data_IF_442957490013
#
_entry.id   IF_442957490013
#
_cell.length_a   1.000
_cell.length_b   1.000
_cell.length_c   1.000
_cell.angle_alpha   90.00
_cell.angle_beta   90.00
_cell.angle_gamma   90.00
#
_symmetry.space_group_name_H-M   'P 1'
#
loop_
_entity.id
_entity.type
_entity.pdbx_description
1 polymer ?
#
# COMPACT_ATOMS: atom_id res chain seq x y z
N UNK A 1 -7.25 1.28 -16.70
CA UNK A 1 -6.31 1.80 -15.74
C UNK A 1 -5.59 3.11 -17.00
N UNK A 2 -5.32 2.57 -18.36
CA UNK A 2 -4.53 3.61 -19.26
C UNK A 2 -5.32 4.96 -19.02
N UNK A 3 -6.39 5.31 -18.75
CA UNK A 3 -6.87 7.11 -18.62
C UNK A 3 -5.93 7.81 -17.69
N UNK A 4 -5.86 6.87 -16.03
CA UNK A 4 -5.29 7.39 -15.18
C UNK A 4 -3.86 7.79 -16.00
N UNK A 5 -3.09 7.00 -16.46
CA UNK A 5 -1.85 6.71 -16.90
C UNK A 5 -1.65 7.86 -17.86
N UNK A 6 -2.19 8.07 -19.03
CA UNK A 6 -2.36 8.96 -20.16
C UNK A 6 -3.07 10.73 -18.89
N UNK A 7 -3.17 10.91 -18.13
CA UNK A 7 -3.31 11.75 -16.96
C UNK A 7 -2.13 12.69 -16.33
N UNK A 8 -1.43 11.18 -16.41
CA UNK A 8 -0.38 11.37 -15.87
C UNK A 8 0.20 11.14 -14.48
N UNK A 9 -1.30 10.52 -13.98
CA UNK A 9 -1.39 10.38 -12.35
C UNK A 9 -0.41 9.20 -11.98
N UNK A 10 0.06 8.37 -12.28
CA UNK A 10 1.43 7.57 -11.71
C UNK A 10 2.41 7.98 -11.81
N UNK A 11 2.92 9.47 -12.03
CA UNK A 11 4.16 9.71 -11.86
C UNK A 11 4.06 11.43 -10.80
N UNK A 12 2.80 11.47 -9.71
CA UNK A 12 2.51 12.35 -8.96
C UNK A 12 3.71 12.38 -7.34
N UNK A 13 4.63 13.12 -7.56
CA UNK A 13 6.01 13.00 -6.58
C UNK A 13 6.17 14.17 -6.51
N UNK A 14 6.73 14.36 -5.21
CA UNK A 14 7.71 15.56 -4.56
C UNK A 14 9.38 15.27 -5.81
N UNK A 15 9.45 16.95 -5.82
CA UNK A 15 9.15 17.83 -5.47
C UNK A 15 8.34 18.38 -7.24
N UNK A 16 8.23 17.96 -7.74
CA UNK A 16 7.36 18.91 -8.93
C UNK A 16 5.91 18.80 -9.12
N UNK A 17 5.41 17.61 -8.36
CA UNK A 17 3.91 17.08 -8.00
C UNK A 17 3.36 17.10 -10.08
N UNK A 18 4.32 17.53 -10.95
CA UNK A 18 3.92 16.76 -12.51
C UNK A 18 5.01 15.92 -13.21
N UNK A 19 4.75 15.20 -13.79
CA UNK A 19 5.83 14.52 -14.31
C UNK A 19 6.23 14.88 -15.24
N UNK A 20 7.63 15.48 -15.02
CA UNK A 20 8.77 15.84 -16.06
C UNK A 20 9.07 15.65 -17.25
N UNK A 21 8.96 14.11 -17.30
CA UNK A 21 9.13 13.29 -18.47
C UNK A 21 8.46 12.98 -19.49
N UNK A 22 7.15 13.07 -18.77
CA UNK A 22 5.83 12.07 -19.60
C UNK A 22 4.69 12.79 -20.00
N UNK A 23 4.27 13.29 -21.18
CA UNK A 23 2.78 13.73 -21.34
C UNK A 23 1.73 13.53 -20.63
N UNK A 24 1.20 14.53 -20.27
CA UNK A 24 0.28 14.45 -19.31
C UNK A 24 -1.07 15.74 -20.34
N UNK A 25 -2.61 14.65 -20.04
CA UNK A 25 -3.26 15.19 -20.40
C UNK A 25 -3.97 16.43 -19.62
N UNK A 26 -3.64 16.28 -18.33
CA UNK A 26 -4.23 16.91 -17.18
C UNK A 26 -3.15 18.56 -17.36
N UNK A 27 -3.95 19.41 -16.76
CA UNK A 27 -2.88 21.03 -16.78
C UNK A 27 -1.96 20.48 -15.44
N UNK A 28 -1.15 21.81 -15.87
CA UNK A 28 -0.52 21.53 -14.16
C UNK A 28 -1.17 22.09 -13.18
N UNK A 29 -0.71 21.20 -12.10
CA UNK A 29 -1.09 21.19 -10.90
C UNK A 29 -0.88 23.04 -10.11
N UNK A 30 -2.18 23.89 -9.45
CA UNK A 30 -1.46 25.11 -9.13
C UNK A 30 -2.24 24.78 -7.81
N UNK A 31 -2.83 24.33 -7.16
CA UNK A 31 -2.81 23.98 -5.49
C UNK A 31 -2.91 22.56 -5.25
N UNK A 32 -2.45 22.61 -3.80
CA UNK A 32 -2.69 21.59 -3.14
C UNK A 32 -3.26 20.89 -3.03
N UNK A 33 -4.80 21.15 -2.38
CA UNK A 33 -6.24 20.47 -2.60
C UNK A 33 -5.87 19.78 -3.65
N UNK A 34 -6.10 20.56 -5.46
CA UNK A 34 -5.90 19.38 -6.33
C UNK A 34 -5.13 18.32 -6.55
N UNK A 35 -3.57 18.55 -5.82
CA UNK A 35 -2.66 17.86 -5.90
C UNK A 35 -3.42 16.46 -4.90
N UNK A 36 -3.08 16.88 -4.28
CA UNK A 36 -4.19 15.78 -2.68
C UNK A 36 -5.41 15.12 -3.66
N UNK A 37 -6.34 15.78 -4.54
CA UNK A 37 -7.37 14.79 -4.99
C UNK A 37 -7.13 13.97 -5.78
N UNK A 38 -5.69 14.40 -7.27
CA UNK A 38 -4.79 13.38 -7.71
C UNK A 38 -4.12 12.30 -7.71
N UNK A 39 -3.75 12.52 -6.17
CA UNK A 39 -3.55 10.87 -5.63
C UNK A 39 -4.23 10.42 -4.87
N UNK A 40 -5.25 10.55 -4.26
CA UNK A 40 -6.42 9.54 -3.78
C UNK A 40 -7.02 9.29 -4.82
N UNK A 41 -7.38 10.19 -5.97
CA UNK A 41 -7.75 9.61 -7.75
C UNK A 41 -6.74 8.18 -8.21
N UNK A 42 -5.88 8.22 -8.22
CA UNK A 42 -4.91 7.18 -8.44
C UNK A 42 -4.90 6.12 -7.83
N UNK A 43 -4.80 6.13 -6.73
CA UNK A 43 -4.98 5.12 -5.29
C UNK A 43 -6.19 4.47 -6.02
N UNK A 44 -7.33 5.49 -5.83
CA UNK A 44 -8.84 4.85 -5.85
C UNK A 44 -8.77 3.82 -7.25
N UNK A 45 -8.29 4.53 -8.58
CA UNK A 45 -8.43 3.12 -9.55
C UNK A 45 -7.22 2.34 -9.58
N UNK A 46 -6.08 2.44 -8.89
CA UNK A 46 -5.25 1.42 -9.01
C UNK A 46 -5.93 0.29 -8.17
N UNK A 47 -6.54 0.53 -6.69
CA UNK A 47 -6.81 -0.13 -5.81
C UNK A 47 -8.55 -1.47 -6.85
N UNK A 48 -8.65 -1.04 -7.39
CA UNK A 48 -9.85 -1.55 -8.64
C UNK A 48 -9.33 -2.03 -9.39
N UNK A 49 -8.65 -1.58 -10.14
CA UNK A 49 -7.64 -2.20 -10.74
C UNK A 49 -7.06 -3.94 -10.70
N UNK A 50 -6.48 -3.31 -9.10
CA UNK A 50 -5.90 -4.53 -8.99
C UNK A 50 -6.72 -5.93 -8.43
N UNK A 51 -7.78 -5.30 -7.83
CA UNK A 51 -8.62 -6.57 -7.50
C UNK A 51 -9.48 -6.97 -8.58
N UNK A 52 -9.37 -6.22 -9.77
CA UNK A 52 -10.33 -6.45 -10.80
C UNK A 52 -9.57 -7.57 -11.60
N UNK A 53 -7.72 -7.26 -11.80
CA UNK A 53 -7.24 -8.09 -12.43
C UNK A 53 -7.00 -9.67 -11.54
N UNK A 54 -6.66 -9.55 -9.93
CA UNK A 54 -7.35 -10.76 -9.33
C UNK A 54 -8.03 -11.73 -9.51
N UNK A 55 -9.42 -11.09 -9.71
CA UNK A 55 -10.75 -11.90 -9.97
C UNK A 55 -10.69 -12.59 -11.31
N UNK A 56 -10.16 -11.58 -12.71
CA UNK A 56 -9.98 -12.04 -14.28
C UNK A 56 -8.87 -13.12 -14.35
N UNK A 57 -7.71 -12.90 -13.37
CA UNK A 57 -6.63 -13.19 -13.94
C UNK A 57 -6.22 -12.13 -15.03
N UNK A 58 -6.30 -11.46 -15.25
CA UNK A 58 -5.54 -10.59 -16.10
C UNK A 58 -4.63 -9.82 -15.88
N UNK A 59 -3.75 -9.75 -16.82
CA UNK A 59 -2.08 -9.15 -16.34
C UNK A 59 -2.22 -7.84 -16.07
N UNK A 60 -2.04 -6.99 -14.86
CA UNK A 60 -1.96 -5.59 -14.49
C UNK A 60 -1.35 -5.01 -15.91
N UNK A 61 -2.31 -3.23 -16.14
CA UNK A 61 -2.27 -2.76 -16.97
C UNK A 61 -0.30 -2.02 -16.78
N UNK A 62 -0.21 -1.75 -15.94
CA UNK A 62 0.99 -1.01 -15.24
C UNK A 62 1.57 -1.86 -14.45
N UNK A 63 3.12 -2.10 -14.31
CA UNK A 63 4.00 -2.30 -14.14
C UNK A 63 4.05 -1.57 -12.42
N UNK A 64 5.08 -2.68 -11.24
CA UNK A 64 4.63 -1.35 -10.19
C UNK A 64 5.90 -0.51 -10.13
N UNK A 65 6.98 -0.67 -11.13
CA UNK A 65 7.81 -0.01 -10.86
C UNK A 65 8.01 1.23 -11.49
N UNK A 66 6.90 1.49 -12.47
CA UNK A 66 7.14 2.82 -12.92
C UNK A 66 6.09 3.96 -12.11
N UNK A 67 5.22 3.74 -11.24
CA UNK A 67 4.49 4.13 -9.91
C UNK A 67 5.26 5.18 -8.85
N UNK A 68 5.71 6.02 -9.19
CA UNK A 68 6.40 7.00 -8.34
C UNK A 68 5.52 7.71 -7.68
N UNK A 69 3.78 7.95 -8.05
CA UNK A 69 2.99 8.41 -6.89
C UNK A 69 3.02 8.02 -5.65
N UNK A 70 3.09 9.28 -4.55
CA UNK A 70 3.40 9.02 -3.51
C UNK A 70 1.96 8.04 -2.73
N UNK A 71 2.28 7.95 -1.91
CA UNK A 71 0.94 6.98 -1.11
C UNK A 71 0.21 8.62 -0.44
N UNK A 72 0.87 9.52 -0.01
CA UNK A 72 -0.13 10.58 0.59
C UNK A 72 0.79 12.10 0.32
N UNK A 73 -0.22 12.64 0.34
CA UNK A 73 0.75 14.28 0.59
C UNK A 73 0.96 14.92 1.79
N UNK A 74 2.60 14.74 1.90
CA UNK A 74 2.85 15.42 3.51
C UNK A 74 2.05 16.22 3.70
N UNK A 75 1.36 16.61 5.19
CA UNK A 75 0.38 18.02 5.80
C UNK A 75 2.09 19.20 5.82
N UNK A 76 1.58 19.70 5.19
CA UNK A 76 2.01 21.96 5.45
C UNK A 76 2.94 22.07 6.85
N UNK A 77 2.29 21.11 7.65
CA UNK A 77 3.25 21.25 8.94
C UNK A 77 4.32 20.82 8.65
N UNK A 78 5.64 21.71 8.54
CA UNK A 78 7.07 21.20 9.24
C UNK A 78 7.58 20.28 8.47
N UNK A 79 8.81 20.83 8.34
CA UNK A 79 10.16 20.10 8.93
C UNK A 79 10.47 18.48 9.34
N UNK A 80 9.60 17.54 8.67
CA UNK A 80 9.63 16.30 7.93
C UNK A 80 10.59 15.78 7.52
N UNK A 81 11.51 15.00 7.81
CA UNK A 81 12.41 14.37 7.07
C UNK A 81 11.93 14.06 5.58
N UNK A 82 12.20 14.13 4.69
CA UNK A 82 11.47 14.38 3.12
C UNK A 82 11.88 12.50 2.43
N UNK A 83 12.75 12.30 2.96
CA UNK A 83 12.71 10.77 3.22
C UNK A 83 11.74 9.54 3.91
N UNK A 84 11.22 9.97 4.90
CA UNK A 84 10.40 9.66 5.90
C UNK A 84 8.77 9.60 5.42
N UNK A 85 8.23 9.86 4.30
CA UNK A 85 7.20 10.40 3.59
C UNK A 85 7.16 9.90 2.24
N UNK A 86 7.88 9.66 1.84
CA UNK A 86 7.72 9.94 -0.04
C UNK A 86 7.78 8.33 -0.66
N UNK A 87 6.74 7.27 0.10
CA UNK A 87 7.23 5.99 -0.04
C UNK A 87 5.92 5.97 -1.48
N UNK A 88 6.54 5.31 -2.07
CA UNK A 88 5.47 4.79 -3.31
C UNK A 88 5.50 2.97 -3.69
N UNK A 89 4.65 2.29 -4.91
CA UNK A 89 4.66 1.40 -4.60
C UNK A 89 5.96 0.55 -4.54
N UNK A 90 7.11 0.91 -5.40
CA UNK A 90 8.30 -0.02 -5.43
C UNK A 90 8.60 -0.13 -3.80
N UNK A 91 8.55 0.81 -3.14
CA UNK A 91 9.31 1.06 -2.20
C UNK A 91 8.30 0.07 -0.97
N UNK A 92 7.10 -0.16 -1.00
CA UNK A 92 6.74 -1.29 -0.41
C UNK A 92 7.35 -2.59 -0.72
N UNK A 93 8.35 -3.01 -1.72
CA UNK A 93 8.75 -4.03 -1.82
C UNK A 93 10.72 -4.07 -1.57
N UNK A 94 11.04 -2.98 -1.72
CA UNK A 94 12.57 -2.85 -0.68
C UNK A 94 12.48 -3.35 0.55
N UNK A 95 13.20 -4.68 0.66
CA UNK A 95 13.70 -5.30 2.27
C UNK A 95 14.30 -3.94 3.13
N UNK A 96 13.58 -3.99 4.15
CA UNK A 96 13.63 -3.18 4.94
C UNK A 96 13.31 -1.81 5.48
N UNK A 97 11.91 -1.47 4.21
CA UNK A 97 11.47 -0.26 4.09
C UNK A 97 10.99 -0.09 4.85
N UNK A 98 10.47 1.16 5.54
CA UNK A 98 9.23 2.04 6.51
C UNK A 98 8.08 1.76 5.79
N UNK A 99 7.84 1.65 4.72
CA UNK A 99 6.58 1.88 3.47
C UNK A 99 5.58 0.69 3.80
N UNK A 100 6.33 -0.06 4.53
CA UNK A 100 5.53 -1.24 5.06
C UNK A 100 4.41 -0.88 6.13
N UNK A 101 4.68 -0.11 6.55
CA UNK A 101 4.30 0.28 8.29
C UNK A 101 2.97 1.29 7.68
N UNK A 102 1.85 1.50 8.68
CA UNK A 102 0.47 1.77 8.38
C UNK A 102 0.08 2.87 9.33
N UNK A 103 1.13 3.39 10.67
CA UNK A 103 0.90 3.72 11.80
C UNK A 103 0.40 5.44 11.25
N UNK A 104 0.78 5.82 10.23
CA UNK A 104 0.47 6.99 9.78
C UNK A 104 -0.04 6.89 8.61
N UNK A 105 -1.11 6.12 7.96
CA UNK A 105 -1.32 5.97 6.51
C UNK A 105 -2.66 6.33 7.09
N UNK A 106 -3.22 7.45 5.92
CA UNK A 106 -4.50 7.05 5.90
C UNK A 106 -5.28 5.88 5.28
N UNK A 107 -6.37 5.57 5.71
CA UNK A 107 -7.32 4.46 5.01
C UNK A 107 -6.98 4.41 3.57
N UNK A 108 -6.84 4.74 2.66
CA UNK A 108 -7.09 4.74 1.42
C UNK A 108 -5.01 4.27 0.30
N UNK A 109 -4.41 4.51 1.20
CA UNK A 109 -3.38 4.25 1.64
C UNK A 109 -2.94 3.05 2.01
N UNK A 110 -3.54 2.38 2.94
CA UNK A 110 -3.21 1.28 3.60
C UNK A 110 -4.70 1.04 2.73
N UNK A 111 -5.27 0.60 2.12
CA UNK A 111 -6.43 -0.28 1.32
C UNK A 111 -5.60 -0.50 0.04
N UNK A 112 -4.36 0.55 -0.74
CA UNK A 112 -3.79 0.69 -1.87
C UNK A 112 -2.50 -0.46 -1.44
N UNK A 113 -2.02 -0.14 -0.73
CA UNK A 113 -0.70 -0.92 -0.11
C UNK A 113 -1.08 -2.16 -0.33
N UNK A 114 -2.22 -2.94 0.68
CA UNK A 114 -2.77 -3.90 1.18
C UNK A 114 -3.04 -4.66 -0.65
N UNK A 115 -3.59 -4.09 -1.77
CA UNK A 115 -4.17 -4.17 -3.22
C UNK A 115 -3.06 -4.68 -3.82
N UNK A 116 -1.72 -4.12 -3.74
CA UNK A 116 -0.43 -3.81 -4.43
C UNK A 116 0.07 -5.68 -3.62
N UNK A 117 0.59 -5.42 -2.47
CA UNK A 117 0.93 -6.58 -1.95
C UNK A 117 0.11 -7.84 -2.32
N UNK A 118 -1.46 -8.06 -2.21
CA UNK A 118 -2.34 -9.40 -2.35
C UNK A 118 -2.23 -9.51 -4.01
N UNK A 119 -2.27 -8.63 -4.90
CA UNK A 119 -1.70 -9.26 -6.31
C UNK A 119 -0.33 -9.34 -6.64
N UNK A 120 0.51 -8.82 -5.99
CA UNK A 120 1.90 -9.29 -6.34
C UNK A 120 1.97 -10.53 -5.43
N UNK A 121 1.38 -10.96 -4.61
CA UNK A 121 1.55 -12.15 -3.77
C UNK A 121 0.57 -13.20 -3.91
N UNK A 122 -0.14 -12.72 -5.33
CA UNK A 122 -1.17 -13.83 -6.35
C UNK A 122 -0.06 -14.50 -7.36
N UNK A 123 0.47 -13.25 -7.98
CA UNK A 123 1.24 -12.94 -9.01
C UNK A 123 2.48 -13.83 -8.66
N UNK A 124 3.26 -14.23 -7.70
CA UNK A 124 4.28 -14.64 -7.89
C UNK A 124 3.73 -16.16 -6.95
N UNK A 125 2.91 -16.30 -5.72
CA UNK A 125 2.75 -17.80 -5.96
C UNK A 125 1.96 -18.66 -7.16
N UNK A 126 1.22 -17.85 -8.07
CA UNK A 126 1.22 -18.72 -9.10
C UNK A 126 2.24 -19.22 -10.00
N UNK A 127 3.39 -18.04 -10.52
CA UNK A 127 4.93 -18.54 -10.70
C UNK A 127 5.64 -19.75 -10.08
N UNK A 128 5.75 -19.94 -8.82
CA UNK A 128 6.45 -20.51 -8.43
C UNK A 128 6.33 -21.71 -8.17
N UNK A 129 4.56 -22.15 -8.56
CA UNK A 129 4.49 -24.00 -9.22
C UNK A 129 5.45 -23.84 -10.14
N UNK A 130 5.80 -23.59 -10.90
CA UNK A 130 6.86 -23.41 -12.12
C UNK A 130 7.85 -23.00 -11.68
N UNK A 131 8.73 -22.18 -10.64
CA UNK A 131 10.25 -21.41 -10.45
C UNK A 131 11.00 -22.90 -10.27
N UNK A 132 12.12 -22.29 -10.83
CA UNK A 132 13.34 -23.55 -10.40
C UNK A 132 13.81 -23.29 -8.94
N UNK A 133 14.21 -24.71 -7.93
CA UNK A 133 14.54 -24.43 -6.54
C UNK A 133 15.95 -23.37 -7.06
N UNK A 134 16.62 -23.52 -8.24
CA UNK A 134 17.96 -22.64 -8.11
C UNK A 134 18.01 -21.11 -8.91
N UNK A 135 16.54 -20.55 -8.57
CA UNK A 135 16.23 -19.33 -9.09
C UNK A 135 16.38 -18.84 -8.08
N UNK A 136 17.11 -18.13 -7.22
CA UNK A 136 17.40 -17.47 -6.13
C UNK A 136 16.77 -16.05 -6.43
N UNK A 137 17.07 -15.24 -7.13
CA UNK A 137 15.95 -14.08 -7.76
C UNK A 137 15.24 -13.95 -8.01
N UNK A 138 14.06 -14.69 -8.36
CA UNK A 138 12.66 -15.11 -8.03
C UNK A 138 12.16 -15.25 -6.24
N UNK A 139 13.14 -16.20 -5.88
CA UNK A 139 13.16 -16.68 -4.26
C UNK A 139 13.26 -15.50 -3.29
N UNK A 140 14.28 -14.36 -3.36
CA UNK A 140 14.48 -13.75 -2.61
C UNK A 140 13.22 -11.95 -2.75
N UNK A 141 12.77 -12.43 -3.74
CA UNK A 141 11.53 -11.36 -4.37
C UNK A 141 10.44 -11.74 -4.04
N UNK A 142 10.25 -13.07 -3.66
CA UNK A 142 9.14 -13.96 -2.94
C UNK A 142 9.16 -13.93 -1.80
N UNK A 143 10.33 -14.32 -1.19
CA UNK A 143 10.34 -13.51 0.59
C UNK A 143 10.35 -12.51 0.49
N UNK A 144 10.86 -11.33 0.18
CA UNK A 144 10.80 -9.90 0.13
C UNK A 144 8.77 -9.22 0.04
N UNK A 145 8.16 -10.12 -0.54
CA UNK A 145 6.58 -10.10 -0.53
C UNK A 145 5.82 -10.00 0.83
N UNK A 146 6.77 -11.85 1.20
CA UNK A 146 6.43 -12.19 2.37
C UNK A 146 6.58 -11.51 3.89
N UNK A 147 7.67 -11.20 3.55
CA UNK A 147 8.30 -9.96 4.75
C UNK A 147 7.16 -8.74 4.76
N UNK A 148 7.09 -8.19 3.77
CA UNK A 148 6.33 -6.52 3.68
C UNK A 148 4.92 -7.07 4.07
N UNK A 149 4.09 -8.17 3.46
CA UNK A 149 3.25 -8.45 4.42
C UNK A 149 3.16 -8.99 5.53
N UNK A 150 3.92 -9.17 6.34
CA UNK A 150 4.19 -9.65 7.57
C UNK A 150 4.39 -8.72 8.34
N UNK A 151 5.17 -7.45 7.81
CA UNK A 151 5.29 -5.70 8.63
C UNK A 151 3.99 -5.32 8.06
N UNK A 152 3.34 -5.50 7.21
CA UNK A 152 1.80 -4.46 7.10
C UNK A 152 0.84 -5.10 8.21
N UNK A 153 0.55 -6.30 7.83
CA UNK A 153 -0.17 -6.85 8.83
C UNK A 153 0.21 -6.80 10.03
N UNK A 154 1.70 -6.62 10.43
CA UNK A 154 1.70 -6.51 11.84
C UNK A 154 1.77 -5.20 12.97
N UNK A 155 1.55 -4.41 11.31
CA UNK A 155 1.31 -2.50 11.76
C UNK A 155 -0.04 -2.05 11.86
N UNK A 156 -1.46 -2.90 11.13
CA UNK A 156 -2.38 -2.77 10.97
C UNK A 156 -2.93 -2.69 12.77
N UNK A 157 -3.55 -1.21 12.87
CA UNK A 157 -4.51 -0.93 14.39
C UNK A 157 -5.16 -2.53 14.76
N UNK A 158 -5.50 -2.95 16.02
CA UNK A 158 -6.26 -4.37 16.73
C UNK A 158 -7.77 -3.91 16.35
N UNK A 159 -8.23 -4.68 15.37
CA UNK A 159 -9.79 -5.04 15.20
C UNK A 159 -10.44 -4.56 16.44
N UNK A 160 -9.62 -4.68 18.04
CA UNK A 160 -10.08 -4.26 19.07
C UNK A 160 -9.77 -3.04 19.79
N UNK A 161 -9.19 -2.78 18.76
CA UNK A 161 -8.44 -1.08 19.65
C UNK A 161 -9.77 0.10 19.25
N UNK A 162 -10.49 0.48 20.22
CA UNK A 162 -11.19 1.14 19.71
C UNK A 162 -10.75 2.61 18.73
N UNK A 163 -11.50 2.87 18.25
CA UNK A 163 -10.91 3.81 17.51
C UNK A 163 -10.85 4.95 18.01
N UNK A 164 -9.52 5.52 18.13
CA UNK A 164 -8.67 6.99 19.33
C UNK A 164 -9.09 7.91 18.45
N UNK A 165 -10.33 7.75 17.50
CA UNK A 165 -10.35 8.96 16.66
C UNK A 165 -11.60 10.10 17.14
N UNK A 166 -11.47 10.17 18.53
CA UNK A 166 -11.96 11.48 18.75
C UNK A 166 -11.57 12.80 18.27
N UNK A 167 -12.32 13.39 17.56
CA UNK A 167 -12.05 14.82 16.45
C UNK A 167 -11.98 15.81 17.03
N UNK A 168 -11.74 15.30 18.62
CA UNK A 168 -11.02 16.54 19.65
C UNK A 168 -10.16 15.89 20.70
N UNK A 169 -9.76 15.40 21.13
CA UNK A 169 -8.76 14.50 21.93
C UNK A 169 -7.17 15.08 21.53
N UNK A 170 -7.17 15.74 22.66
CA UNK A 170 -5.35 15.82 22.34
C UNK A 170 -4.31 14.76 21.80
N UNK A 171 -3.81 15.01 21.08
CA UNK A 171 -2.72 13.68 20.48
C UNK A 171 -1.59 13.57 21.55
N UNK A 172 -2.24 12.37 22.45
CA UNK A 172 -2.04 11.63 23.65
C UNK A 172 -0.42 10.77 22.95
N UNK A 173 0.78 11.49 22.28
CA UNK A 173 2.25 10.37 22.30
C UNK A 173 2.14 9.41 23.21
N UNK A 174 1.26 7.57 22.79
CA UNK A 174 1.47 6.75 23.52
C UNK A 174 2.94 6.22 23.62
N UNK A 175 3.19 6.64 24.47
CA UNK A 175 4.55 5.78 25.03
C UNK A 175 4.53 4.50 24.82
N UNK A 176 4.78 3.80 23.64
CA UNK A 176 4.67 2.33 23.41
C UNK A 176 6.18 2.02 24.22
N UNK A 177 5.53 1.88 25.29
CA UNK A 177 6.55 0.33 25.88
C UNK A 177 5.84 -0.52 25.63
N UNK A 178 6.59 -1.71 25.29
CA UNK A 178 6.49 -3.31 25.33
C UNK A 178 4.77 -3.94 24.84
N UNK A 179 5.34 -3.43 23.06
CA UNK A 179 4.86 -4.37 22.02
C UNK A 179 4.90 -6.22 22.70
N UNK A 180 3.75 -6.89 22.38
CA UNK A 180 3.80 -8.53 22.52
C UNK A 180 4.21 -8.52 21.63
N UNK A 181 5.32 -9.18 21.31
CA UNK A 181 5.91 -10.14 20.06
C UNK A 181 5.10 -10.83 19.78
N UNK A 182 4.43 -11.37 19.27
CA UNK A 182 3.93 -12.46 18.47
C UNK A 182 4.66 -12.85 18.04
N UNK A 183 5.43 -13.68 18.00
CA UNK A 183 6.51 -14.76 17.39
C UNK A 183 5.91 -15.57 16.73
N UNK A 184 5.29 -15.54 15.44
CA UNK A 184 4.79 -16.17 14.93
C UNK A 184 6.09 -17.02 14.00
N UNK A 185 6.28 -17.99 14.18
CA UNK A 185 7.94 -19.03 13.94
C UNK A 185 7.33 -19.86 12.50
N UNK A 186 7.42 -19.08 11.59
CA UNK A 186 6.86 -19.81 10.42
C UNK A 186 8.30 -20.13 10.02
N UNK A 187 9.15 -21.68 10.22
CA UNK A 187 9.72 -22.43 9.35
C UNK A 187 9.34 -23.48 8.58
N UNK A 188 9.27 -22.89 7.36
CA UNK A 188 8.53 -23.39 6.47
C UNK A 188 7.93 -22.36 5.33
N UNK A 189 7.86 -22.70 3.97
CA UNK A 189 7.13 -22.23 2.68
C UNK A 189 5.72 -21.43 2.99
N UNK A 190 5.19 -20.43 3.35
CA UNK A 190 3.95 -19.81 3.62
C UNK A 190 2.51 -20.66 2.45
N UNK A 191 1.95 -21.64 3.46
CA UNK A 191 1.31 -22.14 2.94
C UNK A 191 -0.17 -21.71 2.38
N UNK A 192 -0.61 -21.91 0.88
CA UNK A 192 -1.95 -21.64 0.88
C UNK A 192 -2.86 -21.05 1.72
N UNK A 193 -2.76 -21.55 2.88
CA UNK A 193 -3.37 -21.34 4.16
C UNK A 193 -3.24 -19.70 4.83
N UNK A 194 -2.12 -19.33 4.72
CA UNK A 194 -1.65 -18.09 4.95
C UNK A 194 -2.14 -16.99 3.92
N UNK A 195 -2.25 -17.14 2.90
CA UNK A 195 -2.47 -16.02 1.75
C UNK A 195 -4.15 -16.17 2.03
N UNK A 196 -5.17 -17.20 2.31
CA UNK A 196 -6.45 -17.29 2.47
C UNK A 196 -6.52 -16.42 3.80
N UNK A 197 -5.86 -16.59 5.24
CA UNK A 197 -6.09 -15.82 6.13
C UNK A 197 -5.71 -14.19 6.53
N UNK A 198 -4.71 -13.82 5.24
CA UNK A 198 -4.24 -12.55 5.10
C UNK A 198 -5.50 -12.21 4.49
N UNK A 199 -6.13 -12.60 3.57
CA UNK A 199 -7.15 -11.80 2.20
C UNK A 199 -8.70 -12.18 3.60
N UNK A 200 -8.68 -13.17 4.24
CA UNK A 200 -9.92 -12.72 5.33
C UNK A 200 -9.68 -11.60 6.32
N UNK A 201 -8.34 -11.53 6.66
CA UNK A 201 -8.48 -10.14 7.78
C UNK A 201 -8.62 -8.75 6.54
N UNK A 202 -7.67 -9.00 5.62
CA UNK A 202 -8.40 -7.89 4.74
C UNK A 202 -9.40 -7.51 4.51
N UNK A 203 -10.26 -8.50 4.07
CA UNK A 203 -11.56 -8.62 3.69
C UNK A 203 -12.44 -8.15 5.02
N UNK A 204 -12.30 -8.45 6.32
CA UNK A 204 -13.06 -8.65 7.54
C UNK A 204 -12.03 -6.48 7.94
N UNK A 205 -11.60 -6.39 7.67
CA UNK A 205 -10.87 -4.78 7.78
C UNK A 205 -11.70 -4.17 6.90
N UNK A 206 -11.79 -3.94 5.54
CA UNK A 206 -12.66 -3.06 4.69
C UNK A 206 -14.04 -3.24 5.07
N UNK A 207 -14.59 -4.47 5.34
CA UNK A 207 -16.30 -4.55 5.15
C UNK A 207 -16.45 -3.49 7.02
N UNK A 208 -15.61 -3.74 7.76
CA UNK A 208 -16.03 -2.65 8.70
C UNK A 208 -15.90 -0.98 8.48
N UNK A 209 -14.90 -1.02 7.66
CA UNK A 209 -14.69 0.51 7.33
C UNK A 209 -15.65 0.80 6.73
N UNK A 210 -16.40 0.62 5.55
CA UNK A 210 -17.45 0.96 4.93
C UNK A 210 -18.47 0.90 5.96
N UNK A 211 -19.18 0.30 6.72
CA UNK A 211 -19.68 0.60 7.64
C UNK A 211 -19.87 2.13 8.85
N UNK A 212 -18.67 2.40 8.48
CA UNK A 212 -17.68 3.65 9.81
C UNK A 212 -18.43 4.79 8.78
N UNK A 213 -17.91 4.48 7.14
CA UNK A 213 -18.51 5.88 6.47
C UNK A 213 -19.46 6.02 5.75
N UNK A 214 -20.54 5.29 6.03
CA UNK A 214 -22.10 4.94 5.82
C UNK A 214 -23.01 5.88 6.89
N UNK A 215 -22.13 6.08 8.64
CA UNK A 215 -22.70 6.19 9.46
C UNK A 215 -22.11 7.84 9.89
N UNK A 216 -21.39 8.55 8.85
CA UNK A 216 -21.20 10.03 8.93
C UNK A 216 -21.57 10.92 7.94
#
# INVERSE_FOLDING_TARGET
MMFGVACGLPAVRLPEWHPFSTPSLLPHTHSRVEIQRRIRLWWTMFTINRFISLTANVKTDVDDEIIETVWELPSDSENIDPEVRCGSVSSLFACDNRSTYVYHDTANAVRSKCAALVERAARFGLKAASASDHDRVFWEKFEAIDEAIRHLTGSLPSVYEESRYEAGAAHIELRTTQMNRLNICCSGPASRSEINHIFHRLRTFFTREERVNLTS
#
